data_IF_017633837421
#
_entry.id   IF_017633837421
#
_cell.length_a   1.000
_cell.length_b   1.000
_cell.length_c   1.000
_cell.angle_alpha   90.00
_cell.angle_beta   90.00
_cell.angle_gamma   90.00
#
_symmetry.space_group_name_H-M   'P 1'
#
loop_
_entity.id
_entity.type
_entity.pdbx_description
1 polymer ?
#
# COMPACT_ATOMS: atom_id res chain seq x y z
N UNK A 1 -21.10 3.57 -0.28
CA UNK A 1 -19.60 4.21 -0.37
C UNK A 1 -19.67 5.79 -0.49
N UNK A 2 -18.67 6.42 -0.05
CA UNK A 2 -18.21 7.72 -0.12
C UNK A 2 -17.88 8.14 -1.58
N UNK A 3 -18.40 8.90 -2.14
CA UNK A 3 -18.14 9.45 -3.45
C UNK A 3 -17.44 10.79 -2.68
N UNK A 4 -15.65 10.97 -2.95
CA UNK A 4 -14.74 12.01 -2.50
C UNK A 4 -14.39 12.54 -3.61
N UNK A 5 -14.62 14.33 -3.64
CA UNK A 5 -13.41 14.93 -4.26
C UNK A 5 -12.07 14.16 -4.32
N UNK A 6 -11.70 14.58 -5.63
CA UNK A 6 -9.78 14.52 -5.73
C UNK A 6 -9.45 15.16 -4.98
N UNK A 7 -8.29 14.43 -3.92
CA UNK A 7 -7.63 15.39 -2.80
C UNK A 7 -6.49 16.35 -3.49
N UNK A 8 -6.98 17.88 -4.19
CA UNK A 8 -6.06 18.72 -4.41
C UNK A 8 -4.99 19.19 -3.91
N UNK A 9 -5.34 19.06 -2.31
CA UNK A 9 -4.52 19.66 -1.23
C UNK A 9 -3.77 18.52 0.22
N UNK A 10 -3.74 17.07 -0.56
CA UNK A 10 -3.88 16.16 0.18
C UNK A 10 -4.82 15.62 1.07
N UNK A 11 -4.55 14.22 1.28
CA UNK A 11 -5.51 13.47 1.86
C UNK A 11 -5.99 13.71 3.13
N UNK A 12 -7.25 14.01 3.96
CA UNK A 12 -7.92 14.21 5.63
C UNK A 12 -6.99 13.45 5.93
N UNK A 13 -5.94 13.99 6.82
CA UNK A 13 -5.27 13.57 8.00
C UNK A 13 -5.82 12.04 9.07
N UNK A 14 -6.43 12.16 9.04
CA UNK A 14 -7.50 10.92 9.56
C UNK A 14 -6.84 9.36 8.75
N UNK A 15 -6.62 9.75 7.61
CA UNK A 15 -6.30 8.39 6.75
C UNK A 15 -4.91 8.17 6.94
N UNK A 16 -4.20 8.59 7.67
CA UNK A 16 -3.06 8.09 8.18
C UNK A 16 -1.66 8.48 7.08
N UNK A 17 -1.00 7.73 7.06
CA UNK A 17 -0.12 7.92 6.27
C UNK A 17 -0.33 7.18 4.84
N UNK A 18 -0.34 8.03 3.10
CA UNK A 18 -0.62 7.79 2.03
C UNK A 18 0.37 6.94 1.69
N UNK A 19 0.07 5.50 0.93
CA UNK A 19 1.06 4.19 0.28
C UNK A 19 0.29 4.20 -1.16
N UNK A 20 0.99 4.50 -2.03
CA UNK A 20 0.69 4.70 -3.41
C UNK A 20 1.18 2.87 -4.16
N UNK A 21 0.09 2.61 -4.74
CA UNK A 21 0.51 1.35 -5.51
C UNK A 21 1.02 1.38 -6.48
N UNK A 22 2.23 0.41 -6.93
CA UNK A 22 2.31 1.02 -8.60
C UNK A 22 3.67 0.01 -8.14
N UNK A 23 3.61 -0.33 -9.86
CA UNK A 23 4.57 -1.99 -10.21
C UNK A 23 6.07 -0.98 -10.13
N UNK A 24 5.81 0.80 -10.53
CA UNK A 24 7.19 1.50 -10.57
C UNK A 24 7.72 2.63 -9.51
N UNK A 25 7.87 2.21 -8.03
CA UNK A 25 7.68 2.74 -7.24
C UNK A 25 9.12 3.90 -7.31
N UNK A 26 9.20 5.34 -6.99
CA UNK A 26 10.59 5.75 -6.83
C UNK A 26 10.84 5.12 -5.96
N UNK A 27 12.45 5.30 -6.15
CA UNK A 27 13.51 4.74 -4.70
C UNK A 27 13.30 4.91 -2.88
N UNK A 28 13.27 6.34 -3.50
CA UNK A 28 13.40 6.88 -2.04
C UNK A 28 12.05 7.08 -1.25
N UNK A 29 11.32 6.53 -1.93
CA UNK A 29 9.37 6.07 -1.18
C UNK A 29 9.22 4.81 -1.38
N UNK A 30 9.70 3.72 -1.57
CA UNK A 30 9.93 2.51 -1.75
C UNK A 30 9.31 1.69 -0.06
N UNK A 31 8.48 1.15 -0.11
CA UNK A 31 8.00 0.26 0.80
C UNK A 31 7.77 -1.13 0.58
N UNK A 32 8.38 -1.93 1.42
CA UNK A 32 7.80 -3.62 1.15
C UNK A 32 6.61 -3.91 1.54
N UNK A 33 5.97 -5.21 1.20
CA UNK A 33 5.20 -5.10 1.83
C UNK A 33 5.11 -6.17 3.34
N UNK A 34 6.03 -6.39 3.69
CA UNK A 34 6.55 -6.73 5.12
C UNK A 34 6.91 -5.73 6.10
N UNK A 35 6.86 -4.26 5.67
CA UNK A 35 7.13 -3.02 6.27
C UNK A 35 5.81 -1.98 6.32
N UNK A 36 4.98 -2.55 5.53
CA UNK A 36 3.78 -2.10 5.67
C UNK A 36 2.80 -3.19 6.74
N UNK A 37 3.29 -4.52 6.44
CA UNK A 37 2.64 -5.47 7.98
C UNK A 37 3.15 -5.26 9.13
N UNK A 38 4.40 -4.65 9.30
CA UNK A 38 4.98 -4.61 10.56
C UNK A 38 4.43 -3.27 10.66
N UNK A 39 4.07 -2.11 10.16
CA UNK A 39 3.04 -1.06 10.31
C UNK A 39 1.81 -1.01 10.83
N UNK A 40 1.15 -2.23 10.32
CA UNK A 40 0.09 -2.43 10.76
C UNK A 40 -0.47 -3.40 11.96
N UNK A 41 0.83 -4.10 12.24
CA UNK A 41 0.92 -4.59 13.83
C UNK A 41 0.91 -3.80 14.42
N UNK A 42 1.73 -2.76 14.44
CA UNK A 42 1.69 -1.70 15.45
C UNK A 42 0.84 -0.54 15.76
N UNK A 43 -0.07 -0.89 15.07
CA UNK A 43 -0.90 -0.02 15.61
C UNK A 43 -1.16 1.65 14.12
N UNK A 44 0.12 0.99 12.99
CA UNK A 44 -0.12 2.65 12.52
C UNK A 44 -1.58 2.48 11.71
N UNK A 45 -1.71 4.00 11.36
CA UNK A 45 -2.60 4.50 10.55
C UNK A 45 -2.23 4.22 9.14
N UNK A 46 -3.05 3.94 8.18
CA UNK A 46 -2.42 4.13 6.36
C UNK A 46 -3.36 3.90 5.88
N UNK A 47 -3.18 4.65 4.36
CA UNK A 47 -4.21 4.54 2.91
C UNK A 47 -3.87 4.01 1.91
N UNK A 48 -4.46 2.26 1.40
CA UNK A 48 -3.83 2.43 0.11
C UNK A 48 -4.43 2.95 -1.43
N UNK A 49 -3.93 3.35 -1.55
CA UNK A 49 -4.41 3.89 -3.13
C UNK A 49 -3.99 3.03 -4.03
N UNK A 50 -5.43 2.51 -5.14
CA UNK A 50 -4.93 1.60 -6.02
C UNK A 50 -5.78 2.48 -7.47
N UNK A 51 -5.03 2.25 -8.56
CA UNK A 51 -5.23 3.35 -9.91
C UNK A 51 -6.17 2.71 -10.58
N UNK A 52 -7.29 3.02 -11.09
CA UNK A 52 -8.06 2.83 -12.18
C UNK A 52 -7.42 2.28 -13.17
N UNK A 53 -7.71 0.89 -13.56
CA UNK A 53 -7.35 0.70 -15.01
C UNK A 53 -5.92 0.87 -15.79
N UNK A 54 -5.47 1.07 -16.81
CA UNK A 54 -4.03 0.75 -17.49
C UNK A 54 -3.50 2.28 -17.19
N UNK A 55 -4.26 3.07 -16.80
CA UNK A 55 -3.41 4.39 -16.66
C UNK A 55 -2.88 5.00 -15.41
N UNK A 56 -3.37 3.40 -14.22
CA UNK A 56 -2.82 3.87 -12.80
C UNK A 56 -3.75 4.94 -11.91
N UNK A 57 -1.94 5.44 -10.97
CA UNK A 57 -2.65 6.59 -10.63
C UNK A 57 -2.06 7.70 -10.75
N UNK A 58 -2.94 8.89 -10.68
CA UNK A 58 -2.68 10.21 -11.01
C UNK A 58 -1.28 10.79 -10.76
N UNK A 59 -0.11 11.65 -11.58
CA UNK A 59 1.07 11.83 -10.65
C UNK A 59 1.28 12.66 -9.79
N UNK A 60 0.01 13.43 -9.81
CA UNK A 60 -0.15 14.02 -8.47
C UNK A 60 -0.53 13.01 -6.99
N UNK A 61 -0.18 12.26 -7.26
CA UNK A 61 -0.60 10.72 -5.78
C UNK A 61 0.52 10.58 -6.23
N UNK A 62 1.47 10.31 -6.64
CA UNK A 62 2.71 9.72 -6.37
C UNK A 62 3.88 10.89 -5.80
N UNK A 63 3.07 12.45 -5.91
CA UNK A 63 4.00 13.28 -5.20
C UNK A 63 3.51 13.58 -3.63
N UNK A 64 2.22 13.01 -3.62
CA UNK A 64 1.57 13.39 -2.44
C UNK A 64 1.96 12.20 -1.10
N UNK A 65 2.15 11.21 -1.89
CA UNK A 65 2.05 9.64 -0.79
C UNK A 65 3.41 9.51 -0.46
N UNK A 66 3.60 9.53 0.76
CA UNK A 66 4.75 8.92 1.36
C UNK A 66 5.73 7.74 1.12
N UNK A 67 5.19 6.96 0.79
CA UNK A 67 5.48 5.55 0.03
C UNK A 67 5.11 5.25 -0.69
N UNK A 68 5.85 4.16 -1.60
CA UNK A 68 5.19 3.87 -3.23
C UNK A 68 5.60 2.26 -2.32
N UNK A 69 3.99 1.05 -2.84
CA UNK A 69 4.53 -0.52 -3.11
C UNK A 69 4.61 -0.64 -3.86
N UNK A 70 5.55 -1.59 -4.09
CA UNK A 70 5.34 -2.31 -5.35
C UNK A 70 4.60 -3.87 -4.52
N UNK A 71 3.48 -4.61 -4.83
CA UNK A 71 2.81 -5.47 -4.14
C UNK A 71 3.37 -6.42 -4.32
N UNK A 72 4.04 -7.14 -5.80
CA UNK A 72 4.99 -7.75 -6.23
C UNK A 72 5.95 -8.43 -6.01
N UNK A 73 6.54 -7.31 -4.74
CA UNK A 73 8.04 -7.40 -4.25
C UNK A 73 9.11 -7.36 -5.05
N UNK A 74 8.93 -5.85 -5.74
CA UNK A 74 10.28 -5.62 -6.93
C UNK A 74 10.37 -6.60 -7.82
N UNK A 75 9.46 -7.54 -8.32
CA UNK A 75 9.23 -8.25 -9.77
C UNK A 75 8.47 -7.11 -10.74
N UNK A 76 8.00 -5.77 -10.19
CA UNK A 76 7.70 -4.73 -11.48
C UNK A 76 6.54 -4.97 -12.12
N UNK A 77 5.76 -6.17 -11.54
CA UNK A 77 4.81 -6.29 -12.91
C UNK A 77 3.15 -6.01 -12.68
N UNK A 78 2.57 -5.44 -13.56
CA UNK A 78 1.36 -4.74 -13.52
C UNK A 78 0.51 -5.74 -13.21
N UNK A 79 -0.83 -4.99 -12.14
CA UNK A 79 -1.96 -6.23 -12.43
C UNK A 79 -2.85 -5.56 -12.75
N UNK A 80 -4.05 -6.56 -12.88
CA UNK A 80 -5.46 -5.74 -12.70
C UNK A 80 -6.08 -4.98 -11.73
N UNK A 81 -6.76 -3.79 -11.87
CA UNK A 81 -7.59 -3.31 -10.28
C UNK A 81 -8.11 -4.16 -9.59
N UNK A 82 -8.47 -4.97 -9.84
CA UNK A 82 -9.65 -6.13 -9.17
C UNK A 82 -8.50 -6.75 -8.58
N UNK A 83 -7.59 -7.24 -9.25
CA UNK A 83 -6.86 -8.74 -9.24
C UNK A 83 -5.62 -7.54 -7.97
N UNK A 84 -5.31 -6.45 -8.11
CA UNK A 84 -4.21 -5.55 -7.32
C UNK A 84 -5.21 -5.29 -5.67
N UNK A 85 -6.59 -4.77 -6.34
CA UNK A 85 -7.26 -4.70 -4.90
C UNK A 85 -7.57 -6.69 -4.37
N UNK A 86 -7.59 -7.33 -4.50
CA UNK A 86 -7.30 -9.10 -3.91
C UNK A 86 -6.16 -9.04 -3.33
N UNK A 87 -5.23 -9.11 -4.33
CA UNK A 87 -3.79 -9.61 -3.72
C UNK A 87 -3.57 -8.89 -3.16
N UNK A 88 -3.25 -7.11 -2.44
CA UNK A 88 -2.80 -6.43 -1.82
C UNK A 88 -3.10 -6.76 -0.68
N UNK A 89 -4.16 -6.59 0.19
CA UNK A 89 -4.74 -7.36 1.74
C UNK A 89 -4.62 -8.03 1.92
N UNK A 90 -4.34 -9.52 0.78
CA UNK A 90 -3.96 -10.44 1.25
C UNK A 90 -2.94 -11.23 1.48
N UNK A 91 -1.82 -10.69 0.44
CA UNK A 91 -0.70 -10.43 0.65
C UNK A 91 -0.22 -9.85 2.50
N UNK A 92 -0.04 -8.88 2.51
CA UNK A 92 -0.13 -7.81 4.04
C UNK A 92 -0.71 -8.87 4.86
N UNK A 93 -1.79 -8.83 5.02
CA UNK A 93 -2.50 -10.20 5.85
C UNK A 93 -1.70 -11.07 6.24
N UNK A 94 -1.57 -12.15 5.53
CA UNK A 94 -0.45 -13.36 5.61
C UNK A 94 1.00 -13.07 5.89
N UNK A 95 1.35 -11.73 5.66
CA UNK A 95 2.64 -11.62 6.25
C UNK A 95 2.50 -11.26 8.14
N UNK A 96 1.01 -10.80 8.14
CA UNK A 96 1.00 -10.41 9.03
C UNK A 96 0.83 -11.42 9.92
N UNK A 97 -0.04 -12.52 9.65
CA UNK A 97 0.19 -13.73 10.68
C UNK A 97 1.44 -14.56 10.84
N UNK A 98 2.11 -14.28 9.51
CA UNK A 98 3.42 -15.40 9.57
C UNK A 98 3.95 -14.98 10.58
N UNK A 99 4.45 -12.88 10.98
CA UNK A 99 4.52 -12.73 11.69
C UNK A 99 4.68 -12.71 13.35
N UNK A 100 3.30 -13.08 13.48
CA UNK A 100 2.62 -13.27 14.55
C UNK A 100 3.41 -14.78 15.28
N UNK A 101 3.09 -15.59 14.15
CA UNK A 101 3.46 -17.30 14.45
C UNK A 101 5.22 -17.19 14.94
N UNK A 102 5.88 -16.12 14.23
CA UNK A 102 7.58 -16.32 14.26
C UNK A 102 7.39 -15.26 15.85
N UNK A 103 7.02 -14.78 15.82
CA UNK A 103 7.15 -14.32 17.49
C UNK A 103 6.72 -14.55 18.34
N UNK A 104 5.59 -15.57 18.29
CA UNK A 104 4.93 -16.43 19.48
C UNK A 104 5.24 -18.21 19.59
N UNK A 105 6.30 -17.92 18.37
CA UNK A 105 7.55 -18.83 18.50
C UNK A 105 9.06 -19.27 19.55
N UNK A 106 9.27 -17.63 20.03
CA UNK A 106 10.37 -17.22 20.72
C UNK A 106 9.42 -16.86 22.22
N UNK A 107 8.57 -17.35 22.54
CA UNK A 107 8.24 -17.42 23.86
C UNK A 107 8.28 -18.77 24.19
#
# INVERSE_FOLDING_TARGET
FHLLEFPRRGFPPQFGQIIATTRNPDEDKEITAMEVAKMALKGESFMLIVGLGRHGLPKEIFKLAKYHLDITDGRRVSLETCTAIGAIPVKIRTLMEALKWTAGKMT
#
